data_IF_961589117819
#
_entry.id   IF_961589117819
#
_cell.length_a   1.000
_cell.length_b   1.000
_cell.length_c   1.000
_cell.angle_alpha   90.00
_cell.angle_beta   90.00
_cell.angle_gamma   90.00
#
_symmetry.space_group_name_H-M   'P 1'
#
loop_
_entity.id
_entity.type
_entity.pdbx_description
1 polymer ?
#
# COMPACT_ATOMS: atom_id res chain seq x y z
N UNK A 1 13.16 -11.51 -10.61
CA UNK A 1 14.07 -10.85 -9.73
C UNK A 1 15.03 -10.83 -9.13
N UNK A 2 15.27 -12.62 -8.52
CA UNK A 2 16.49 -13.15 -8.51
C UNK A 2 17.56 -13.01 -9.79
N UNK A 3 16.88 -13.43 -10.81
CA UNK A 3 17.98 -13.29 -11.77
C UNK A 3 18.76 -11.92 -12.17
N UNK A 4 18.17 -10.84 -11.55
CA UNK A 4 18.79 -9.78 -12.03
C UNK A 4 19.98 -8.88 -11.04
N UNK A 5 20.30 -9.87 -10.17
CA UNK A 5 21.17 -9.37 -9.29
C UNK A 5 20.75 -7.66 -8.70
N UNK A 6 19.87 -7.66 -8.52
CA UNK A 6 19.09 -6.46 -7.85
C UNK A 6 19.02 -6.98 -5.80
N UNK A 7 20.23 -5.55 -5.17
CA UNK A 7 20.47 -6.21 -3.92
C UNK A 7 19.00 -5.70 -2.95
N UNK A 8 18.58 -4.72 -3.55
CA UNK A 8 17.48 -4.08 -2.90
C UNK A 8 16.49 -4.10 -4.25
N UNK A 9 15.09 -4.35 -3.09
CA UNK A 9 14.03 -3.79 -4.31
C UNK A 9 12.78 -3.21 -3.68
N UNK A 10 12.23 -2.41 -4.28
CA UNK A 10 11.30 -0.86 -3.69
C UNK A 10 10.31 -1.27 -4.25
N UNK A 11 9.18 -0.75 -3.15
CA UNK A 11 8.10 -1.31 -3.83
C UNK A 11 7.00 -0.10 -2.97
N UNK A 12 5.96 -0.06 -3.67
CA UNK A 12 4.74 1.06 -2.92
C UNK A 12 3.63 -0.07 -2.23
N UNK A 13 3.46 0.09 -1.09
CA UNK A 13 2.10 -0.63 -0.79
C UNK A 13 0.46 0.46 -0.63
N UNK A 14 -0.28 0.13 -1.51
CA UNK A 14 -1.29 0.77 -2.04
C UNK A 14 -2.23 0.89 -0.43
N UNK A 15 -2.62 2.13 0.29
CA UNK A 15 -3.41 2.50 1.43
C UNK A 15 -4.57 1.65 1.16
N UNK A 16 -5.40 1.73 -0.24
CA UNK A 16 -6.60 1.38 -0.68
C UNK A 16 -6.90 -0.06 -0.59
N UNK A 17 -5.80 -0.82 -1.01
CA UNK A 17 -5.58 -2.12 -0.96
C UNK A 17 -5.70 -3.07 0.48
N UNK A 18 -4.97 -2.56 1.15
CA UNK A 18 -4.72 -2.96 2.83
C UNK A 18 -6.34 -2.76 3.53
N UNK A 19 -6.69 -1.15 3.11
CA UNK A 19 -7.83 -0.78 4.15
C UNK A 19 -8.72 -0.34 3.29
N UNK A 20 -9.79 -0.67 2.89
CA UNK A 20 -10.30 -0.28 1.82
C UNK A 20 -11.42 0.91 2.18
N UNK A 21 -11.53 1.17 3.40
CA UNK A 21 -12.59 2.54 3.96
C UNK A 21 -11.58 3.98 4.58
N UNK A 22 -9.80 3.68 4.44
CA UNK A 22 -9.13 4.02 5.38
C UNK A 22 -9.43 3.88 6.47
N UNK A 23 -10.41 3.41 7.48
CA UNK A 23 -10.46 3.35 8.66
C UNK A 23 -11.42 2.04 8.71
N UNK A 24 -11.07 0.96 9.57
CA UNK A 24 -11.49 0.28 10.19
C UNK A 24 -10.51 -1.15 9.47
N UNK A 25 -11.23 -2.47 9.43
CA UNK A 25 -11.06 -3.83 8.94
C UNK A 25 -9.85 -3.73 7.93
N UNK A 26 -8.51 -4.58 8.00
CA UNK A 26 -7.67 -4.37 7.09
C UNK A 26 -7.70 -6.01 6.00
N UNK A 27 -8.31 -5.75 5.16
CA UNK A 27 -8.21 -6.70 3.96
C UNK A 27 -7.21 -7.92 4.03
N UNK A 28 -7.71 -9.29 4.81
CA UNK A 28 -6.73 -10.23 5.13
C UNK A 28 -6.32 -10.76 3.59
N UNK A 29 -6.58 -10.69 3.12
CA UNK A 29 -5.86 -11.09 1.56
C UNK A 29 -5.20 -9.97 1.07
N UNK A 30 -4.88 -9.30 0.80
CA UNK A 30 -4.30 -7.78 0.67
C UNK A 30 -2.57 -7.73 2.06
N UNK A 31 -3.24 -8.08 3.02
CA UNK A 31 -1.98 -8.28 3.83
C UNK A 31 -1.84 -9.50 3.59
N UNK A 32 -1.82 -10.98 3.29
CA UNK A 32 -1.11 -11.90 3.06
C UNK A 32 -0.45 -12.13 1.49
N UNK A 33 -1.03 -11.17 1.06
CA UNK A 33 -0.51 -10.51 -0.47
C UNK A 33 0.70 -9.72 -0.21
N UNK A 34 1.00 -9.40 0.39
CA UNK A 34 2.34 -8.63 1.00
C UNK A 34 3.17 -8.84 2.05
N UNK A 35 2.57 -9.76 2.56
CA UNK A 35 3.55 -10.69 3.53
C UNK A 35 4.17 -11.83 2.75
N UNK A 36 3.51 -12.09 2.10
CA UNK A 36 4.06 -13.35 0.91
C UNK A 36 5.06 -12.74 -0.24
N UNK A 37 5.25 -11.49 -0.84
CA UNK A 37 5.71 -11.19 -1.17
C UNK A 37 7.34 -10.55 -0.28
N UNK A 38 7.29 -10.03 0.64
CA UNK A 38 8.10 -9.47 2.07
C UNK A 38 8.91 -10.71 2.00
N UNK A 39 8.27 -12.04 2.60
CA UNK A 39 9.22 -13.03 2.49
C UNK A 39 9.86 -13.65 1.57
N UNK A 40 9.12 -13.93 0.44
CA UNK A 40 9.73 -14.03 -0.43
C UNK A 40 11.02 -13.27 -0.90
N UNK A 41 11.19 -11.75 -1.09
CA UNK A 41 12.46 -11.13 -1.12
C UNK A 41 13.28 -10.96 -0.34
N UNK A 42 12.93 -11.59 1.28
CA UNK A 42 14.05 -11.80 2.11
C UNK A 42 14.41 -13.35 1.85
N UNK A 43 13.99 -14.06 1.59
CA UNK A 43 14.51 -15.56 1.52
C UNK A 43 15.22 -15.21 0.40
N UNK A 44 15.50 -14.74 -0.46
CA UNK A 44 15.74 -14.58 -1.45
C UNK A 44 17.22 -13.42 -1.40
N UNK A 45 17.62 -12.98 -0.31
CA UNK A 45 18.46 -12.25 0.03
C UNK A 45 18.15 -10.55 -0.40
N UNK A 46 17.20 -10.25 -0.78
CA UNK A 46 17.17 -8.73 -1.42
C UNK A 46 16.58 -8.10 -0.55
N UNK A 47 17.07 -7.17 0.20
CA UNK A 47 16.42 -6.07 0.77
C UNK A 47 14.83 -5.02 0.11
N UNK A 48 14.05 -5.18 1.18
CA UNK A 48 12.81 -4.89 0.70
C UNK A 48 12.72 -3.09 1.08
N UNK A 49 12.59 -2.51 0.19
CA UNK A 49 12.46 -1.15 0.24
C UNK A 49 10.61 -0.38 0.52
N UNK A 50 10.06 -1.15 1.16
CA UNK A 50 8.82 0.09 1.41
C UNK A 50 8.29 1.07 1.58
N UNK A 51 7.52 1.57 0.61
CA UNK A 51 6.64 3.17 0.63
C UNK A 51 5.42 2.86 1.22
N UNK A 52 4.63 3.67 1.99
CA UNK A 52 3.48 3.11 2.02
C UNK A 52 2.75 4.76 1.33
N UNK A 53 1.78 4.19 -0.04
CA UNK A 53 1.16 5.32 -0.58
C UNK A 53 0.19 5.26 -0.63
N UNK A 54 -0.37 6.86 -0.45
CA UNK A 54 -1.56 7.16 -0.22
C UNK A 54 -2.08 8.26 -1.47
N UNK A 55 -1.99 8.48 -2.61
CA UNK A 55 -1.67 8.91 -3.84
C UNK A 55 -4.09 8.74 -4.04
N UNK A 56 -4.38 7.72 -3.31
CA UNK A 56 -5.42 7.76 -3.49
C UNK A 56 -6.38 8.34 -2.27
N UNK A 57 -6.53 9.21 -1.91
CA UNK A 57 -7.67 9.66 -0.54
C UNK A 57 -8.69 9.01 -0.89
N UNK A 58 -9.05 8.38 -0.30
CA UNK A 58 -10.58 7.38 -0.67
C UNK A 58 -11.38 8.49 -0.52
N UNK A 59 -12.52 8.61 -1.46
CA UNK A 59 -13.76 9.44 -1.53
C UNK A 59 -14.61 9.49 -0.60
N UNK A 60 -14.41 8.67 0.65
CA UNK A 60 -14.79 8.46 2.00
C UNK A 60 -14.64 9.83 2.19
N UNK A 61 -13.06 9.64 2.67
CA UNK A 61 -11.87 10.95 3.51
C UNK A 61 -12.47 12.24 2.96
N UNK A 62 -12.68 12.58 1.36
CA UNK A 62 -12.78 13.67 0.76
C UNK A 62 -14.56 14.34 1.07
N UNK A 63 -15.27 13.09 1.23
CA UNK A 63 -16.66 13.17 1.71
C UNK A 63 -17.35 14.32 3.14
N UNK A 64 -16.02 13.29 4.04
CA UNK A 64 -16.09 13.49 5.20
C UNK A 64 -15.01 14.71 5.87
N UNK A 65 -14.27 15.13 5.06
CA UNK A 65 -13.86 16.24 5.44
C UNK A 65 -13.28 17.44 4.17
N UNK A 66 -13.52 16.83 3.00
CA UNK A 66 -13.55 18.26 2.00
C UNK A 66 -14.56 19.20 2.46
N UNK A 67 -13.39 20.18 2.61
CA UNK A 67 -14.56 21.75 2.10
C UNK A 67 -15.58 21.98 1.44
N UNK A 68 -16.64 22.29 1.34
CA UNK A 68 -17.70 22.03 0.74
C UNK A 68 -17.75 23.60 -0.18
N UNK A 69 -17.01 22.91 -1.94
CA UNK A 69 -16.85 23.78 -2.95
C UNK A 69 -18.19 25.10 -3.14
N UNK A 70 -18.61 24.86 -1.88
CA UNK A 70 -20.59 25.89 -2.41
C UNK A 70 -20.13 27.17 -1.75
N UNK A 71 -19.67 27.97 -2.05
CA UNK A 71 -19.47 29.71 -2.04
C UNK A 71 -19.62 30.03 -3.54
N UNK A 72 -21.21 30.60 -3.64
CA UNK A 72 -21.53 31.69 -5.03
C UNK A 72 -20.48 32.77 -4.80
#
# INVERSE_FOLDING_TARGET
>A
MVETGLDAYRFSISWSRLIPNCRGLVNPKGLEYYNNLINELISNGIQPHVTVDNFDLPQVLEDEYGVPTTLH
#
